data_IF_198080127571
#
_entry.id   IF_198080127571
#
_cell.length_a   1.000
_cell.length_b   1.000
_cell.length_c   1.000
_cell.angle_alpha   90.00
_cell.angle_beta   90.00
_cell.angle_gamma   90.00
#
_symmetry.space_group_name_H-M   'P 1'
#
loop_
_entity.id
_entity.type
_entity.pdbx_description
1 polymer ?
#
# COMPACT_ATOMS: atom_id res chain seq x y z
N UNK A 1 62.42 -35.11 52.48
CA UNK A 1 61.32 -35.95 52.15
C UNK A 1 59.74 -35.71 52.71
N UNK A 2 59.26 -34.91 51.66
CA UNK A 2 57.71 -35.00 51.58
C UNK A 2 56.55 -34.27 51.26
N UNK A 3 55.93 -34.77 50.56
CA UNK A 3 54.98 -34.25 49.78
C UNK A 3 54.36 -32.66 49.75
N UNK A 4 54.26 -32.36 48.21
CA UNK A 4 53.11 -31.59 47.75
C UNK A 4 52.06 -32.03 47.90
N UNK A 5 50.62 -30.93 48.35
CA UNK A 5 49.53 -30.80 48.37
C UNK A 5 49.05 -30.01 47.43
N UNK A 6 48.46 -30.33 46.28
CA UNK A 6 47.51 -30.29 45.41
C UNK A 6 46.44 -29.47 45.57
N UNK A 7 45.77 -28.50 45.53
CA UNK A 7 45.16 -27.42 45.61
C UNK A 7 44.28 -27.81 44.24
N UNK A 8 42.92 -28.06 44.26
CA UNK A 8 42.04 -28.32 43.71
C UNK A 8 41.41 -26.72 43.42
N UNK A 9 41.59 -26.11 41.70
CA UNK A 9 40.81 -25.12 41.33
C UNK A 9 39.82 -25.35 40.79
N UNK A 10 38.60 -25.05 40.83
CA UNK A 10 37.47 -24.98 40.47
C UNK A 10 37.16 -24.25 38.89
N UNK A 11 37.41 -24.54 38.18
CA UNK A 11 37.64 -24.10 36.49
C UNK A 11 36.00 -23.84 36.40
N UNK A 12 35.45 -22.64 36.82
CA UNK A 12 34.00 -21.93 36.53
C UNK A 12 33.75 -21.67 35.27
N UNK A 13 33.56 -22.84 34.07
CA UNK A 13 33.66 -22.73 32.63
C UNK A 13 32.38 -21.46 32.50
N UNK A 14 33.03 -20.43 32.39
CA UNK A 14 32.20 -19.26 32.06
C UNK A 14 31.60 -19.49 30.48
N UNK A 15 29.94 -20.05 30.45
CA UNK A 15 29.70 -20.19 28.87
C UNK A 15 29.23 -18.81 28.65
N UNK A 16 30.41 -18.06 27.89
CA UNK A 16 30.33 -16.80 27.06
C UNK A 16 29.22 -17.31 25.88
N UNK A 17 27.89 -17.05 25.95
CA UNK A 17 26.63 -17.05 24.96
C UNK A 17 27.08 -15.92 23.92
N UNK A 18 27.33 -16.25 22.82
CA UNK A 18 27.70 -15.52 21.90
C UNK A 18 26.77 -14.29 21.70
N UNK A 19 26.50 -13.12 21.81
CA UNK A 19 25.93 -11.95 21.50
C UNK A 19 25.82 -11.86 20.43
N UNK A 20 24.20 -12.15 19.54
CA UNK A 20 24.08 -12.60 18.23
C UNK A 20 23.38 -10.76 18.55
N UNK A 21 24.69 -9.88 17.56
CA UNK A 21 24.04 -8.40 16.95
C UNK A 21 23.19 -8.73 16.52
N UNK A 22 21.81 -8.71 16.58
CA UNK A 22 20.69 -8.26 16.09
C UNK A 22 21.18 -7.01 15.04
N UNK A 23 21.02 -7.23 13.70
CA UNK A 23 21.29 -5.95 12.40
C UNK A 23 20.07 -4.84 12.77
N UNK A 24 20.41 -3.97 12.90
CA UNK A 24 19.42 -3.16 12.90
C UNK A 24 19.52 -2.61 11.59
N UNK A 25 17.86 -2.96 10.86
CA UNK A 25 18.00 -2.57 9.51
C UNK A 25 17.65 -0.99 9.12
N UNK A 26 18.33 -0.05 8.79
CA UNK A 26 18.14 0.82 7.76
C UNK A 26 16.86 0.78 6.89
N UNK A 27 16.09 1.66 6.58
CA UNK A 27 14.71 0.90 5.24
C UNK A 27 15.96 1.09 4.53
N UNK A 28 15.91 -0.31 3.55
CA UNK A 28 16.22 -0.51 2.24
C UNK A 28 15.99 0.87 1.63
N UNK A 29 16.88 1.68 0.52
CA UNK A 29 16.62 2.18 -0.64
C UNK A 29 17.19 1.82 -1.99
N UNK A 30 16.10 2.77 -2.58
CA UNK A 30 15.57 1.90 -4.09
C UNK A 30 15.48 3.29 -4.74
N UNK A 31 15.74 4.38 -4.82
CA UNK A 31 16.50 5.47 -5.76
C UNK A 31 17.43 6.19 -5.55
N UNK A 32 17.89 6.99 -6.46
CA UNK A 32 19.63 7.58 -6.65
C UNK A 32 18.54 8.88 -6.69
N UNK A 33 19.14 9.74 -5.85
CA UNK A 33 19.37 11.36 -5.78
C UNK A 33 20.28 11.73 -6.87
N UNK A 34 19.66 12.39 -7.61
CA UNK A 34 19.92 13.13 -8.52
C UNK A 34 19.46 14.60 -8.54
N UNK A 35 21.17 15.30 -8.25
CA UNK A 35 20.77 16.42 -8.32
C UNK A 35 20.95 17.57 -9.44
N UNK A 36 19.83 17.98 -9.57
CA UNK A 36 19.20 18.83 -10.81
C UNK A 36 18.45 19.82 -10.78
N UNK A 37 19.23 21.10 -11.56
CA UNK A 37 18.37 22.34 -11.11
C UNK A 37 17.56 22.80 -12.40
N UNK A 38 16.60 22.61 -12.17
CA UNK A 38 15.21 23.36 -13.11
C UNK A 38 14.49 24.16 -12.67
N UNK A 39 14.71 25.62 -13.19
CA UNK A 39 13.56 26.92 -13.28
C UNK A 39 12.82 27.26 -14.21
N UNK A 40 11.50 27.44 -13.78
CA UNK A 40 10.39 28.15 -14.82
C UNK A 40 11.00 29.02 -15.67
N UNK A 41 12.14 30.56 -14.99
CA UNK A 41 12.14 31.77 -15.28
C UNK A 41 13.72 31.17 -16.64
N UNK A 42 13.67 29.97 -16.85
CA UNK A 42 14.74 29.78 -17.95
C UNK A 42 14.11 28.93 -19.10
N UNK A 43 12.66 28.92 -18.63
CA UNK A 43 11.85 27.57 -20.22
C UNK A 43 11.58 28.85 -21.20
N UNK A 44 11.72 28.22 -22.32
CA UNK A 44 11.06 28.86 -23.23
C UNK A 44 9.73 28.78 -23.78
N UNK A 45 9.11 27.84 -22.66
CA UNK A 45 7.76 27.65 -22.89
C UNK A 45 7.45 27.35 -21.72
N UNK A 46 5.85 27.07 -21.13
CA UNK A 46 5.14 26.98 -20.03
C UNK A 46 5.70 25.26 -19.61
N UNK A 47 6.17 24.50 -20.27
CA UNK A 47 6.63 22.97 -20.63
C UNK A 47 8.18 22.48 -20.37
N UNK A 48 8.46 21.69 -19.26
CA UNK A 48 9.96 21.15 -19.15
C UNK A 48 9.54 19.70 -19.27
N UNK A 49 10.49 18.86 -19.35
CA UNK A 49 10.59 17.69 -19.20
C UNK A 49 11.85 17.44 -18.43
N UNK A 50 11.82 16.39 -17.66
CA UNK A 50 12.60 15.26 -16.72
C UNK A 50 12.85 13.91 -17.05
N UNK A 51 13.80 13.29 -17.66
CA UNK A 51 14.11 12.25 -18.45
C UNK A 51 15.48 11.24 -17.32
N UNK A 52 14.89 10.35 -16.84
CA UNK A 52 16.23 9.40 -16.80
C UNK A 52 16.16 8.17 -16.98
N UNK A 53 16.46 7.84 -17.83
CA UNK A 53 16.77 6.06 -18.68
C UNK A 53 16.48 4.98 -17.85
N UNK A 54 15.84 4.11 -17.71
CA UNK A 54 15.62 3.51 -17.19
C UNK A 54 15.24 3.32 -15.75
N UNK A 55 14.65 4.41 -15.28
CA UNK A 55 13.86 4.39 -14.17
C UNK A 55 12.42 4.25 -13.90
N UNK A 56 12.09 3.56 -13.00
CA UNK A 56 11.25 2.83 -12.44
C UNK A 56 10.05 3.97 -12.28
N UNK A 57 10.38 4.86 -11.66
CA UNK A 57 9.54 6.30 -11.31
C UNK A 57 10.36 7.21 -11.32
N UNK A 58 9.88 7.97 -11.16
CA UNK A 58 10.61 10.26 -10.88
C UNK A 58 10.13 10.67 -10.22
N UNK A 59 10.65 11.07 -9.03
CA UNK A 59 9.84 11.57 -7.73
C UNK A 59 10.59 13.01 -7.77
N UNK A 60 10.03 14.30 -8.27
CA UNK A 60 10.56 15.46 -8.34
C UNK A 60 10.38 16.11 -6.49
N UNK A 61 11.63 16.76 -6.10
CA UNK A 61 11.78 17.66 -5.09
C UNK A 61 11.58 19.26 -5.63
N UNK A 62 10.70 20.02 -4.94
CA UNK A 62 10.82 21.46 -5.85
C UNK A 62 11.03 22.38 -4.56
N UNK A 63 11.98 22.68 -4.64
CA UNK A 63 12.33 23.79 -3.73
C UNK A 63 11.62 25.55 -3.55
N UNK A 64 10.87 24.93 -4.70
CA UNK A 64 9.63 26.47 -4.51
C UNK A 64 8.82 25.99 -5.34
N UNK A 65 7.44 26.40 -5.12
CA UNK A 65 6.37 26.16 -6.30
C UNK A 65 5.41 27.35 -6.06
N UNK A 66 5.38 28.51 -6.63
CA UNK A 66 4.68 29.84 -6.17
C UNK A 66 3.23 29.69 -7.48
N UNK A 67 2.16 29.75 -7.04
CA UNK A 67 0.85 30.10 -8.17
C UNK A 67 0.24 31.07 -7.38
N UNK A 68 0.26 31.55 -8.87
CA UNK A 68 -0.90 32.86 -8.68
C UNK A 68 -2.36 32.06 -8.63
N UNK A 69 -3.33 32.24 -8.16
CA UNK A 69 -4.77 32.24 -7.52
C UNK A 69 -5.68 31.58 -9.15
N UNK A 70 -6.23 30.26 -8.97
CA UNK A 70 -6.47 29.81 -9.91
C UNK A 70 -5.32 29.23 -11.56
N UNK A 71 -4.31 29.54 -11.29
CA UNK A 71 -3.14 28.69 -11.72
C UNK A 71 -2.92 27.53 -11.19
N UNK A 72 -2.21 26.81 -11.94
CA UNK A 72 -1.87 25.07 -11.62
C UNK A 72 -0.27 24.50 -12.55
N UNK A 73 0.05 24.12 -11.48
CA UNK A 73 1.35 23.12 -12.51
C UNK A 73 0.67 21.11 -12.63
N UNK A 74 1.08 20.71 -13.48
CA UNK A 74 0.45 19.62 -13.92
C UNK A 74 1.55 18.61 -14.27
N UNK A 75 1.88 17.36 -13.45
CA UNK A 75 2.76 16.45 -14.12
C UNK A 75 1.86 15.54 -14.61
N UNK A 76 2.88 14.74 -15.39
CA UNK A 76 2.27 13.62 -16.18
C UNK A 76 3.59 13.10 -16.72
N UNK A 77 2.84 11.34 -16.35
CA UNK A 77 3.80 10.43 -16.48
C UNK A 77 4.20 10.39 -18.44
N UNK A 78 5.16 9.25 -18.61
CA UNK A 78 5.22 9.43 -20.49
C UNK A 78 4.29 8.56 -21.01
N UNK A 79 3.61 7.91 -20.54
CA UNK A 79 2.39 6.75 -21.22
C UNK A 79 1.22 8.08 -20.84
N UNK A 80 1.26 9.01 -20.02
CA UNK A 80 -0.52 9.57 -19.94
C UNK A 80 -0.99 9.07 -18.95
N UNK A 81 -0.38 7.72 -18.33
CA UNK A 81 -1.35 7.25 -17.19
C UNK A 81 -1.83 7.38 -16.27
N UNK A 82 -0.39 8.52 -15.65
CA UNK A 82 -0.50 8.97 -14.56
C UNK A 82 -0.52 10.38 -14.56
N UNK A 83 -1.31 11.38 -14.14
CA UNK A 83 -1.27 13.01 -14.25
C UNK A 83 -1.84 13.29 -12.99
N UNK A 84 -0.92 13.97 -12.20
CA UNK A 84 -1.68 15.09 -10.74
C UNK A 84 -1.11 16.57 -10.77
N UNK A 85 -2.46 17.39 -10.59
CA UNK A 85 -2.16 18.43 -10.59
C UNK A 85 -2.19 19.15 -9.08
N UNK A 86 -1.17 20.31 -8.98
CA UNK A 86 -1.11 21.14 -7.83
C UNK A 86 -1.95 22.56 -8.09
N UNK A 87 -2.46 22.95 -7.31
CA UNK A 87 -2.94 24.48 -7.25
C UNK A 87 -2.96 25.51 -5.86
N UNK A 88 -2.00 24.98 -5.58
CA UNK A 88 -1.79 25.57 -3.89
C UNK A 88 -0.01 25.99 -4.04
N UNK A 89 0.15 26.94 -3.22
CA UNK A 89 1.60 27.11 -3.34
C UNK A 89 2.57 26.57 -2.53
N UNK A 90 4.00 26.01 -2.52
CA UNK A 90 4.65 25.38 -1.78
C UNK A 90 6.15 25.37 -1.61
N UNK A 91 6.55 25.32 -0.63
CA UNK A 91 8.00 25.10 -0.48
C UNK A 91 9.04 24.13 -0.09
N UNK A 92 9.83 23.62 -0.16
CA UNK A 92 10.83 22.46 0.06
C UNK A 92 10.16 21.53 0.19
N UNK A 93 9.33 20.82 -1.13
CA UNK A 93 8.18 19.61 -0.94
C UNK A 93 8.51 18.59 -1.87
N UNK A 94 8.34 17.32 -2.13
CA UNK A 94 8.22 16.96 -3.03
C UNK A 94 6.67 16.42 -3.51
N UNK A 95 6.74 16.12 -5.00
CA UNK A 95 5.99 16.31 -5.70
C UNK A 95 5.47 14.59 -5.52
N UNK A 96 4.21 14.27 -6.32
CA UNK A 96 4.03 12.67 -6.13
C UNK A 96 4.81 12.14 -7.32
N UNK A 97 5.34 11.07 -6.85
CA UNK A 97 5.91 10.09 -7.78
C UNK A 97 5.67 9.93 -8.85
N UNK A 98 5.75 9.64 -10.26
CA UNK A 98 5.02 9.20 -11.37
C UNK A 98 5.91 8.24 -11.82
N UNK A 99 5.55 6.95 -12.15
CA UNK A 99 5.94 5.59 -12.93
C UNK A 99 6.50 6.04 -14.22
N UNK A 100 7.86 5.20 -14.52
CA UNK A 100 8.16 5.14 -15.54
C UNK A 100 9.50 6.55 -15.85
N UNK A 101 10.44 6.32 -16.51
CA UNK A 101 11.41 7.45 -16.83
C UNK A 101 11.62 8.76 -17.03
N UNK A 102 10.26 9.26 -17.15
CA UNK A 102 9.86 10.84 -17.75
C UNK A 102 9.06 11.29 -16.94
N UNK A 103 9.12 12.90 -16.54
CA UNK A 103 8.07 13.44 -16.59
C UNK A 103 7.56 14.81 -17.12
N UNK A 104 6.95 15.18 -17.80
CA UNK A 104 6.46 16.06 -18.25
C UNK A 104 5.72 16.38 -17.40
N UNK A 105 6.25 18.13 -17.34
CA UNK A 105 6.09 19.07 -16.39
C UNK A 105 5.29 20.58 -17.21
N UNK A 106 3.96 21.04 -17.11
CA UNK A 106 3.32 21.78 -17.24
C UNK A 106 2.63 22.98 -16.46
N UNK A 107 3.10 24.35 -16.94
CA UNK A 107 2.16 24.79 -15.91
C UNK A 107 1.50 25.73 -16.57
N UNK A 108 0.17 25.97 -16.14
CA UNK A 108 -1.33 26.18 -16.62
C UNK A 108 -1.37 27.44 -16.12
N UNK A 109 -2.28 28.54 -16.91
CA UNK A 109 -2.26 29.35 -16.07
C UNK A 109 -3.62 29.83 -16.36
N UNK A 110 -3.97 30.81 -15.48
CA UNK A 110 -5.11 30.99 -15.05
C UNK A 110 -5.99 31.56 -15.86
N UNK A 111 -6.82 32.04 -15.76
CA UNK A 111 -7.98 33.10 -16.33
C UNK A 111 -7.55 34.00 -17.04
N UNK A 112 -6.54 35.32 -16.16
CA UNK A 112 -6.20 36.43 -16.52
C UNK A 112 -4.92 36.12 -17.31
N UNK A 113 -4.46 34.94 -17.30
CA UNK A 113 -3.17 34.17 -18.56
C UNK A 113 -1.71 34.75 -17.34
N UNK A 114 -2.12 34.39 -16.40
CA UNK A 114 -1.16 34.63 -14.70
C UNK A 114 -0.61 33.17 -15.15
N UNK A 115 0.88 33.31 -15.09
CA UNK A 115 1.77 31.63 -14.73
C UNK A 115 1.92 31.21 -13.26
N UNK A 116 2.24 30.15 -12.91
CA UNK A 116 2.62 30.00 -12.03
C UNK A 116 4.65 29.73 -12.08
N UNK A 117 5.05 29.86 -10.95
CA UNK A 117 6.92 29.92 -11.04
C UNK A 117 7.20 28.62 -10.18
N UNK A 118 8.23 27.97 -10.46
CA UNK A 118 9.14 26.83 -9.81
C UNK A 118 10.01 26.46 -9.86
N UNK A 119 11.03 26.06 -8.88
CA UNK A 119 12.27 26.04 -8.80
C UNK A 119 12.71 24.26 -8.75
N UNK A 120 13.07 23.09 -9.23
CA UNK A 120 13.28 22.15 -9.30
C UNK A 120 15.06 21.95 -8.36
N UNK A 121 15.57 21.60 -7.59
CA UNK A 121 16.72 21.47 -6.90
C UNK A 121 17.54 19.93 -6.89
N UNK A 122 16.14 18.73 -6.95
CA UNK A 122 16.65 17.35 -7.17
C UNK A 122 15.37 16.48 -7.57
N UNK A 123 15.72 15.16 -8.43
CA UNK A 123 14.62 14.39 -8.20
C UNK A 123 15.40 12.85 -7.74
N UNK A 124 14.86 12.27 -7.51
CA UNK A 124 14.72 10.77 -6.86
C UNK A 124 14.50 10.11 -8.45
N UNK A 125 15.17 9.26 -9.05
CA UNK A 125 15.05 7.85 -9.85
C UNK A 125 15.20 6.49 -9.35
N UNK A 126 14.14 5.84 -9.37
CA UNK A 126 13.56 4.96 -8.64
C UNK A 126 14.24 3.89 -9.75
N UNK A 127 14.44 2.83 -9.08
CA UNK A 127 15.12 1.59 -9.41
C UNK A 127 15.00 0.50 -8.29
N UNK A 128 13.34 -0.28 -8.74
CA UNK A 128 12.73 -1.04 -8.39
C UNK A 128 13.81 -2.41 -8.27
N UNK A 129 14.77 -2.64 -8.81
CA UNK A 129 15.84 -4.08 -8.74
C UNK A 129 16.78 -3.70 -7.14
N UNK A 130 16.38 -3.67 -6.14
CA UNK A 130 17.31 -4.02 -4.90
C UNK A 130 17.99 -5.06 -5.36
N UNK A 131 19.40 -4.76 -5.05
CA UNK A 131 20.50 -5.86 -4.85
C UNK A 131 20.08 -6.40 -3.73
N UNK A 132 20.23 -7.55 -3.91
CA UNK A 132 20.03 -8.99 -3.03
C UNK A 132 20.27 -9.14 -1.68
N UNK A 133 21.31 -7.98 -0.93
CA UNK A 133 21.63 -7.57 0.03
C UNK A 133 21.03 -8.27 1.20
N UNK A 134 19.92 -7.85 1.39
CA UNK A 134 19.67 -8.47 2.97
C UNK A 134 18.39 -9.43 2.89
N UNK A 135 18.70 -10.84 2.64
CA UNK A 135 17.91 -12.10 2.67
C UNK A 135 18.56 -12.20 4.35
N UNK A 136 18.85 -11.81 4.86
CA UNK A 136 19.06 -12.19 6.78
C UNK A 136 17.69 -12.28 7.43
N UNK A 137 16.61 -11.85 6.99
CA UNK A 137 15.40 -12.02 7.54
C UNK A 137 14.68 -12.65 6.58
N UNK A 138 15.26 -13.76 6.10
CA UNK A 138 14.41 -14.90 5.04
C UNK A 138 15.60 -15.87 5.77
N UNK A 139 14.18 -16.68 6.57
CA UNK A 139 14.41 -17.89 7.16
C UNK A 139 14.22 -19.48 6.40
N UNK A 140 15.57 -19.85 5.70
CA UNK A 140 15.70 -20.84 4.76
C UNK A 140 15.52 -20.41 3.50
N UNK A 141 14.51 -20.99 2.96
CA UNK A 141 13.79 -20.82 1.72
C UNK A 141 13.27 -19.81 1.78
N UNK A 142 12.45 -18.66 0.95
CA UNK A 142 11.84 -17.76 0.52
C UNK A 142 10.41 -18.57 0.46
N UNK A 143 9.28 -18.28 1.27
CA UNK A 143 8.18 -18.57 1.14
C UNK A 143 7.43 -17.69 0.24
N UNK A 144 7.57 -16.51 0.52
CA UNK A 144 6.79 -15.28 0.15
C UNK A 144 6.36 -15.50 -1.29
N UNK A 145 5.11 -14.87 -1.29
CA UNK A 145 4.74 -14.98 -2.85
C UNK A 145 4.09 -13.17 -3.09
N UNK A 146 3.32 -13.43 -4.15
CA UNK A 146 2.51 -12.28 -4.58
C UNK A 146 1.13 -12.66 -3.74
N UNK A 147 0.51 -11.81 -3.55
CA UNK A 147 -0.28 -12.06 -2.67
C UNK A 147 -1.92 -12.55 -3.68
N UNK A 148 -1.88 -12.45 -4.66
CA UNK A 148 -2.73 -12.92 -6.06
C UNK A 148 -2.37 -14.40 -5.87
N UNK A 149 -1.04 -14.89 -5.51
CA UNK A 149 -0.72 -16.43 -5.43
C UNK A 149 -1.39 -16.84 -4.52
N UNK A 150 -2.14 -16.19 -3.53
CA UNK A 150 -2.49 -17.12 -2.62
C UNK A 150 -4.51 -16.92 -3.02
N UNK A 151 -4.65 -16.45 -3.54
CA UNK A 151 -5.99 -15.64 -4.31
C UNK A 151 -7.03 -17.34 -3.98
N UNK A 152 -6.69 -18.60 -4.44
CA UNK A 152 -7.45 -19.64 -4.54
C UNK A 152 -7.43 -20.50 -3.02
N UNK A 153 -5.84 -20.56 -2.47
CA UNK A 153 -5.88 -21.06 -1.33
C UNK A 153 -6.25 -20.34 0.29
N UNK A 154 -5.91 -18.96 -0.06
CA UNK A 154 -6.27 -18.31 1.07
C UNK A 154 -6.68 -16.86 0.96
N UNK A 155 -8.25 -16.99 0.03
CA UNK A 155 -8.67 -15.83 -0.05
C UNK A 155 -8.89 -14.68 0.75
N UNK A 156 -9.35 -15.34 2.03
CA UNK A 156 -9.76 -14.46 3.57
C UNK A 156 -8.64 -13.69 3.60
N UNK A 157 -7.31 -14.18 4.31
CA UNK A 157 -6.41 -13.65 4.32
C UNK A 157 -5.74 -12.61 3.16
N UNK A 158 -6.35 -12.87 1.83
CA UNK A 158 -5.80 -11.87 0.74
C UNK A 158 -6.79 -10.41 0.71
N UNK A 159 -8.05 -10.49 1.50
CA UNK A 159 -8.82 -9.91 1.68
C UNK A 159 -8.47 -8.91 2.99
N UNK A 160 -8.09 -9.93 4.09
CA UNK A 160 -7.42 -9.06 5.11
C UNK A 160 -6.06 -8.26 4.58
N UNK A 161 -5.17 -8.25 3.44
CA UNK A 161 -3.86 -7.81 3.25
C UNK A 161 -4.61 -6.16 2.45
N UNK A 162 -5.46 -5.62 2.15
CA UNK A 162 -6.08 -4.81 1.39
C UNK A 162 -5.31 -3.57 2.46
N UNK A 163 -5.93 -3.27 3.59
CA UNK A 163 -5.47 -2.30 4.10
C UNK A 163 -3.53 -2.02 4.34
N UNK A 164 -3.36 -2.56 3.79
CA UNK A 164 -1.48 -2.68 4.31
C UNK A 164 -0.63 -1.73 2.55
N UNK A 165 -0.04 -0.86 2.72
CA UNK A 165 0.61 -0.69 1.82
C UNK A 165 1.78 -0.20 2.23
N UNK A 166 2.53 0.01 0.69
CA UNK A 166 4.26 0.53 0.71
C UNK A 166 4.60 2.02 1.04
N UNK A 167 5.38 2.38 1.96
CA UNK A 167 5.98 3.35 1.99
C UNK A 167 7.07 3.76 0.76
N UNK A 168 6.88 5.21 0.60
CA UNK A 168 8.14 5.81 -0.15
C UNK A 168 8.45 6.91 0.71
N UNK A 169 9.45 6.65 1.12
CA UNK A 169 9.69 8.30 2.34
C UNK A 169 10.53 9.11 2.05
N UNK A 170 11.24 10.02 2.12
CA UNK A 170 12.15 10.33 0.93
C UNK A 170 12.09 10.28 -0.56
N UNK A 171 11.81 9.90 -0.91
CA UNK A 171 11.28 9.26 -2.16
C UNK A 171 12.43 8.36 -2.34
N UNK A 172 13.29 7.70 -1.52
CA UNK A 172 13.87 6.67 -1.54
C UNK A 172 14.04 5.73 -1.18
N UNK A 173 13.52 5.38 0.12
CA UNK A 173 13.37 4.86 1.37
C UNK A 173 12.35 3.92 1.46
N UNK A 174 11.99 2.45 2.07
CA UNK A 174 10.86 1.67 1.87
C UNK A 174 10.84 0.98 3.25
N UNK A 175 9.51 1.07 3.53
CA UNK A 175 8.63 0.76 4.55
C UNK A 175 7.48 0.05 3.99
N UNK A 176 6.83 -0.61 5.37
CA UNK A 176 5.39 -1.59 5.32
C UNK A 176 4.13 -0.22 6.18
N UNK A 177 3.41 0.10 5.68
CA UNK A 177 2.38 0.81 6.74
C UNK A 177 0.88 -0.04 6.34
N UNK A 178 0.14 0.68 7.40
CA UNK A 178 -1.49 -0.39 7.28
C UNK A 178 -2.46 0.69 8.27
N UNK A 179 -3.62 0.55 7.64
CA UNK A 179 -4.54 1.40 8.09
C UNK A 179 -5.31 0.77 9.37
N UNK A 180 -5.76 1.43 10.26
CA UNK A 180 -6.30 0.95 11.46
C UNK A 180 -7.25 2.02 12.35
N UNK A 181 -8.32 0.77 12.42
CA UNK A 181 -9.50 1.38 12.27
C UNK A 181 -10.25 2.15 11.67
N UNK A 182 -11.36 2.83 11.50
CA UNK A 182 -12.66 3.28 10.88
C UNK A 182 -11.94 4.84 10.28
N UNK A 183 -11.03 5.71 11.43
CA UNK A 183 -10.68 6.86 11.29
C UNK A 183 -9.43 7.26 10.50
N UNK A 184 -8.70 8.59 10.52
CA UNK A 184 -7.58 8.33 9.39
C UNK A 184 -6.15 8.15 10.53
N UNK A 185 -6.21 7.16 10.44
CA UNK A 185 -5.02 6.40 11.21
C UNK A 185 -4.18 5.37 10.74
N UNK A 186 -2.90 5.29 10.68
CA UNK A 186 -1.95 4.68 9.98
C UNK A 186 -0.65 4.22 10.69
N UNK A 187 -0.28 2.82 10.99
CA UNK A 187 0.68 2.52 11.32
C UNK A 187 1.95 2.22 10.60
N UNK A 188 3.23 2.29 10.88
CA UNK A 188 4.68 1.98 10.45
C UNK A 188 5.59 1.65 11.56
N UNK A 189 6.92 1.64 11.60
CA UNK A 189 7.88 1.64 12.68
C UNK A 189 8.49 3.12 12.90
N UNK A 190 8.80 3.70 14.10
CA UNK A 190 9.63 4.57 14.40
C UNK A 190 10.76 4.79 13.08
N UNK A 191 11.67 3.54 13.06
CA UNK A 191 12.92 3.74 12.78
C UNK A 191 12.49 4.17 10.82
N UNK A 192 11.07 3.80 10.31
CA UNK A 192 10.60 4.26 8.70
C UNK A 192 10.16 5.72 8.83
N UNK A 193 9.33 6.26 9.98
CA UNK A 193 9.07 7.28 9.92
C UNK A 193 8.84 7.83 11.28
N UNK A 194 9.95 8.83 11.74
CA UNK A 194 10.31 9.55 13.22
C UNK A 194 9.85 10.34 13.33
N UNK A 195 10.00 11.21 12.28
CA UNK A 195 9.64 12.96 12.36
C UNK A 195 8.49 13.46 11.84
N UNK A 196 7.98 14.53 11.96
CA UNK A 196 6.40 15.29 11.35
C UNK A 196 6.84 15.63 9.95
N UNK A 197 8.26 15.92 9.53
CA UNK A 197 8.81 16.62 8.56
C UNK A 197 8.74 15.72 7.16
N UNK A 198 9.78 14.19 8.04
CA UNK A 198 9.85 13.06 7.36
C UNK A 198 8.06 12.60 7.03
N UNK A 199 7.40 12.35 7.47
CA UNK A 199 6.02 12.09 7.01
C UNK A 199 5.13 12.70 5.97
N UNK A 200 5.79 14.03 5.70
CA UNK A 200 5.32 14.90 5.07
C UNK A 200 5.87 14.61 3.62
N UNK A 201 7.36 14.17 3.79
CA UNK A 201 7.84 13.80 2.42
C UNK A 201 7.61 12.24 2.34
N UNK A 202 6.78 11.51 2.89
CA UNK A 202 6.32 10.17 2.68
C UNK A 202 5.08 9.88 1.51
N UNK A 203 5.05 9.23 0.81
CA UNK A 203 4.00 8.63 0.42
C UNK A 203 3.46 7.32 0.80
N UNK A 204 2.48 7.27 0.82
CA UNK A 204 1.87 5.96 1.31
C UNK A 204 1.05 5.32 0.03
N UNK A 205 1.27 4.41 -0.50
CA UNK A 205 0.92 3.44 -1.96
C UNK A 205 0.08 2.68 -1.20
N UNK A 206 -1.60 2.69 -1.47
CA UNK A 206 -2.46 1.52 -1.50
C UNK A 206 -2.50 0.66 -2.89
N UNK A 207 -2.73 -0.65 -2.65
CA UNK A 207 -3.14 -1.34 -3.90
C UNK A 207 -1.62 -1.58 -4.94
N UNK A 208 -0.94 -1.33 -4.45
CA UNK A 208 0.55 -1.56 -5.28
C UNK A 208 0.36 -3.14 -4.85
N UNK A 209 0.04 -3.77 -5.50
CA UNK A 209 0.26 -5.70 -5.41
C UNK A 209 0.03 -6.02 -7.09
N UNK A 210 -0.11 -7.03 -7.23
CA UNK A 210 0.08 -7.78 -8.99
C UNK A 210 -1.55 -8.01 -8.86
N UNK A 211 -2.19 -8.13 -10.14
CA UNK A 211 -3.50 -8.75 -9.70
C UNK A 211 -3.74 -9.81 -10.41
N UNK A 212 -2.99 -10.53 -10.80
CA UNK A 212 -2.49 -12.16 -10.68
C UNK A 212 -0.98 -12.87 -10.44
N UNK A 213 -1.47 -13.83 -9.84
CA UNK A 213 0.36 -14.52 -9.52
C UNK A 213 1.08 -14.37 -10.38
N UNK A 214 2.37 -13.10 -9.99
CA UNK A 214 3.49 -12.99 -10.58
C UNK A 214 2.96 -12.43 -11.95
N UNK A 215 1.69 -11.94 -12.22
CA UNK A 215 1.18 -10.74 -13.32
C UNK A 215 1.89 -9.54 -13.20
N UNK A 216 0.43 -9.33 -13.95
CA UNK A 216 0.85 -7.40 -13.87
C UNK A 216 0.65 -6.28 -12.53
N UNK A 217 0.99 -4.86 -12.43
CA UNK A 217 0.77 -4.62 -11.61
C UNK A 217 -0.55 -4.23 -11.43
N UNK A 218 -1.63 -3.67 -10.30
CA UNK A 218 -2.91 -2.94 -10.06
C UNK A 218 -2.26 -1.88 -10.13
N UNK A 219 -3.32 -0.92 -10.63
CA UNK A 219 -3.39 0.58 -10.10
C UNK A 219 -3.18 0.60 -9.28
N UNK A 220 -1.76 1.58 -8.40
CA UNK A 220 -2.05 2.10 -7.42
C UNK A 220 -2.27 3.32 -6.60
N UNK A 221 -3.03 3.86 -5.44
CA UNK A 221 -3.51 4.67 -5.28
C UNK A 221 -2.25 5.37 -3.92
N UNK A 222 -1.86 6.27 -4.59
CA UNK A 222 -0.73 7.32 -3.50
C UNK A 222 -1.46 7.97 -2.95
N UNK A 223 -1.24 8.37 -1.41
CA UNK A 223 -1.58 9.29 -0.86
C UNK A 223 -0.35 10.15 0.30
N UNK A 224 -0.44 11.49 0.61
CA UNK A 224 0.97 11.78 1.15
C UNK A 224 0.31 11.24 2.84
N UNK A 225 1.83 11.54 3.59
CA UNK A 225 1.64 11.48 4.97
C UNK A 225 1.41 12.38 5.60
N UNK A 226 0.46 13.37 6.54
CA UNK A 226 0.36 14.20 6.91
C UNK A 226 0.42 14.59 8.13
N UNK A 227 -0.39 14.25 9.58
CA UNK A 227 0.23 15.06 10.90
C UNK A 227 0.27 12.85 11.73
N UNK A 228 1.87 13.94 12.47
CA UNK A 228 2.03 12.52 13.35
C UNK A 228 1.88 12.94 14.64
N UNK A 229 1.19 11.39 15.02
CA UNK A 229 -0.07 11.44 15.68
C UNK A 229 1.10 10.93 17.02
N UNK A 230 1.61 9.95 17.29
CA UNK A 230 2.49 9.68 18.49
C UNK A 230 3.56 8.38 17.66
N UNK A 231 4.90 8.57 18.58
CA UNK A 231 6.15 7.34 17.72
C UNK A 231 6.80 7.55 19.15
N UNK A 232 7.40 6.12 18.92
CA UNK A 232 8.18 5.54 20.53
C UNK A 232 9.27 4.52 19.80
N UNK A 233 10.49 5.37 20.15
CA UNK A 233 11.90 4.52 19.82
C UNK A 233 11.87 3.22 20.30
N UNK A 234 11.82 2.99 21.09
CA UNK A 234 11.94 1.80 22.10
C UNK A 234 10.52 0.32 21.74
N UNK A 235 9.60 1.47 21.63
CA UNK A 235 8.27 0.49 20.78
C UNK A 235 8.09 0.11 19.27
N UNK A 236 9.46 0.77 18.55
CA UNK A 236 9.64 1.18 17.49
C UNK A 236 8.12 0.98 16.53
N UNK A 237 7.23 2.26 16.37
CA UNK A 237 6.22 2.41 16.10
C UNK A 237 5.89 4.13 16.26
N UNK A 238 5.23 4.24 14.87
CA UNK A 238 4.59 5.61 14.73
C UNK A 238 2.99 5.51 13.87
N UNK A 239 1.98 6.05 14.31
CA UNK A 239 0.82 6.59 14.68
C UNK A 239 0.79 7.44 13.70
N UNK A 240 -0.12 7.70 12.34
CA UNK A 240 0.52 8.94 11.63
C UNK A 240 -1.14 9.02 10.83
N UNK A 241 -1.28 9.96 10.34
CA UNK A 241 -2.43 10.75 9.31
C UNK A 241 -2.28 10.69 8.15
N UNK A 242 -2.84 10.64 7.31
CA UNK A 242 -2.44 11.11 5.62
C UNK A 242 -3.24 12.15 5.06
N UNK A 243 -3.07 12.69 3.95
CA UNK A 243 -3.90 13.38 3.21
C UNK A 243 -5.21 13.30 2.02
N UNK A 244 -5.95 13.06 1.98
CA UNK A 244 -6.52 12.81 0.97
C UNK A 244 -7.35 11.10 1.52
N UNK A 245 -7.85 11.18 2.55
CA UNK A 245 -8.25 9.89 3.04
C UNK A 245 -9.13 9.06 2.69
N UNK A 246 -10.11 10.20 2.10
CA UNK A 246 -11.10 9.34 1.43
C UNK A 246 -10.97 8.62 -0.14
N UNK A 247 -9.62 8.41 -0.35
CA UNK A 247 -9.05 7.74 -1.66
C UNK A 247 -8.79 6.37 -1.32
N UNK A 248 -8.21 6.16 0.11
CA UNK A 248 -7.87 5.13 0.63
C UNK A 248 -8.65 4.25 1.57
N UNK A 249 -9.97 5.29 1.74
CA UNK A 249 -10.90 4.27 2.39
C UNK A 249 -11.57 3.07 2.45
N UNK A 250 -11.95 2.97 0.96
CA UNK A 250 -12.40 1.49 0.36
C UNK A 250 -11.75 0.40 0.92
N UNK A 251 -10.36 0.79 1.17
CA UNK A 251 -9.34 -0.22 1.32
C UNK A 251 -9.71 -1.29 2.59
N UNK A 252 -10.21 -0.63 3.68
CA UNK A 252 -10.88 -1.21 4.82
C UNK A 252 -9.56 -0.83 5.98
N UNK A 253 -9.85 -1.64 6.82
CA UNK A 253 -8.97 -1.28 8.07
C UNK A 253 -8.96 -2.56 8.82
N UNK A 254 -7.57 -3.10 9.46
CA UNK A 254 -6.76 -3.88 10.41
C UNK A 254 -7.34 -3.39 11.90
N UNK A 255 -7.56 -4.40 12.33
CA UNK A 255 -8.20 -4.58 13.96
C UNK A 255 -6.82 -4.56 15.01
N UNK A 256 -7.00 -4.70 15.81
CA UNK A 256 -6.17 -4.62 17.02
C UNK A 256 -6.42 -5.74 18.22
N UNK A 257 -5.82 -6.72 18.30
CA UNK A 257 -5.54 -7.50 19.72
C UNK A 257 -4.61 -7.24 20.25
N UNK A 258 -4.83 -7.04 21.38
CA UNK A 258 -4.03 -6.23 22.58
C UNK A 258 -3.25 -7.54 24.10
N UNK A 259 -3.57 -8.55 23.49
CA UNK A 259 -3.46 -10.14 24.27
C UNK A 259 -1.49 -10.03 23.99
N UNK A 260 -1.30 -10.74 25.11
CA UNK A 260 0.12 -11.30 24.76
C UNK A 260 -0.01 -12.18 23.86
N UNK A 261 0.88 -12.81 22.58
CA UNK A 261 1.13 -13.78 21.78
C UNK A 261 1.48 -15.04 22.88
N UNK A 262 0.93 -15.97 22.04
CA UNK A 262 0.64 -17.36 22.29
C UNK A 262 1.86 -18.14 21.77
N UNK A 263 2.26 -18.76 22.16
CA UNK A 263 3.43 -19.72 21.69
C UNK A 263 2.94 -21.00 20.35
N UNK A 264 3.01 -20.98 19.29
CA UNK A 264 2.44 -21.61 18.44
C UNK A 264 1.34 -21.30 17.81
N UNK A 265 0.76 -19.87 17.95
CA UNK A 265 -0.60 -19.44 17.33
C UNK A 265 -0.21 -19.03 15.83
N UNK A 266 -1.46 -19.61 14.87
CA UNK A 266 -0.77 -19.55 13.44
C UNK A 266 -0.98 -17.51 13.40
N UNK A 267 0.13 -17.56 12.07
CA UNK A 267 0.23 -15.60 11.99
C UNK A 267 0.25 -16.07 10.69
N UNK A 268 0.25 -14.72 10.01
CA UNK A 268 0.31 -14.00 8.69
C UNK A 268 0.68 -13.41 8.42
N UNK A 269 1.51 -12.77 7.19
CA UNK A 269 2.17 -11.07 7.45
C UNK A 269 2.20 -10.60 6.08
N UNK A 270 1.07 -9.65 5.75
CA UNK A 270 1.01 -9.06 4.53
C UNK A 270 2.00 -7.83 4.62
N UNK A 271 2.52 -7.73 3.93
CA UNK A 271 4.37 -7.00 3.56
C UNK A 271 4.67 -6.61 1.96
N UNK A 272 5.49 -5.32 2.13
CA UNK A 272 6.24 -4.88 1.42
C UNK A 272 7.79 -5.15 1.13
N UNK A 273 8.30 -6.35 1.05
CA UNK A 273 9.90 -7.09 1.43
C UNK A 273 10.05 -6.27 0.43
N UNK A 274 11.55 -5.90 -0.06
CA UNK A 274 12.60 -5.44 -0.79
C UNK A 274 11.62 -4.09 -1.65
N UNK A 275 10.46 -3.76 -0.92
CA UNK A 275 9.73 -2.68 -1.71
C UNK A 275 9.01 -3.66 -2.90
N UNK A 276 8.99 -4.87 -3.43
CA UNK A 276 8.37 -5.54 -4.25
C UNK A 276 6.44 -5.08 -4.19
N UNK A 277 5.85 -5.45 -5.06
CA UNK A 277 4.18 -5.33 -4.86
C UNK A 277 3.89 -6.17 -3.72
N UNK A 278 2.63 -5.67 -3.32
CA UNK A 278 2.25 -6.78 -1.97
C UNK A 278 2.23 -8.30 -1.78
N UNK A 279 3.21 -8.92 -0.81
CA UNK A 279 3.46 -10.22 -0.76
C UNK A 279 2.97 -10.40 0.80
N UNK A 280 2.83 -12.42 0.29
CA UNK A 280 2.25 -13.04 1.59
C UNK A 280 3.04 -13.63 2.42
N UNK A 281 3.35 -13.91 3.55
CA UNK A 281 4.12 -14.91 4.23
C UNK A 281 2.94 -15.47 4.87
N UNK A 282 3.16 -16.53 4.89
CA UNK A 282 1.92 -17.90 5.31
C UNK A 282 2.34 -18.91 5.77
N UNK A 283 3.21 -19.30 4.69
CA UNK A 283 4.22 -20.73 5.28
C UNK A 283 5.29 -20.32 5.76
N UNK A 284 5.96 -21.41 6.47
CA UNK A 284 7.48 -21.51 6.77
C UNK A 284 8.08 -22.50 6.98
N UNK A 285 9.26 -22.66 6.07
CA UNK A 285 10.02 -24.17 6.40
C UNK A 285 10.58 -24.39 7.24
N UNK A 286 10.75 -23.67 8.30
CA UNK A 286 11.29 -23.90 10.04
C UNK A 286 10.05 -24.47 10.73
N UNK A 287 8.75 -24.79 10.37
CA UNK A 287 8.35 -24.24 11.01
C UNK A 287 7.67 -26.04 11.27
N UNK A 288 7.75 -27.08 11.63
CA UNK A 288 7.01 -28.86 11.57
C UNK A 288 5.36 -28.26 10.76
N UNK A 289 4.86 -27.39 11.18
CA UNK A 289 3.45 -27.74 10.37
C UNK A 289 3.45 -26.88 8.86
N UNK A 290 4.36 -26.73 8.81
CA UNK A 290 4.78 -25.94 7.26
C UNK A 290 4.21 -24.56 7.08
N UNK A 291 3.49 -24.01 8.57
CA UNK A 291 3.07 -22.74 8.40
C UNK A 291 3.76 -22.01 9.57
N UNK A 292 3.59 -20.17 9.23
CA UNK A 292 3.73 -19.21 9.69
C UNK A 292 3.06 -19.40 11.39
N UNK A 293 3.99 -19.30 12.29
CA UNK A 293 3.24 -18.90 13.19
C UNK A 293 3.99 -18.19 14.66
N UNK A 294 3.43 -17.91 15.67
CA UNK A 294 4.45 -17.42 16.63
C UNK A 294 5.37 -18.45 17.44
N UNK A 295 6.95 -18.11 17.12
CA UNK A 295 7.88 -19.07 17.48
C UNK A 295 8.43 -18.86 19.29
N UNK A 296 8.39 -17.99 19.10
CA UNK A 296 8.72 -16.92 20.78
C UNK A 296 6.97 -16.21 20.94
N UNK A 297 6.72 -16.54 22.08
CA UNK A 297 5.60 -15.57 22.95
C UNK A 297 6.42 -14.00 23.17
N UNK A 298 7.38 -14.50 23.57
CA UNK A 298 8.25 -12.93 24.37
C UNK A 298 9.74 -12.97 24.37
N UNK A 299 10.16 -11.89 23.64
CA UNK A 299 11.44 -11.33 23.52
C UNK A 299 11.48 -10.25 24.05
N UNK A 300 12.88 -9.55 23.98
CA UNK A 300 13.66 -8.48 23.68
C UNK A 300 13.71 -8.09 22.36
N UNK A 301 13.01 -7.06 22.67
CA UNK A 301 13.46 -5.90 21.22
C UNK A 301 14.64 -4.65 21.22
N UNK A 302 14.14 -3.50 20.94
CA UNK A 302 14.92 -2.57 21.64
C UNK A 302 14.27 -2.24 23.43
N UNK A 303 13.38 -2.74 23.32
CA UNK A 303 13.33 -2.87 25.16
C UNK A 303 12.95 -4.26 25.44
N UNK A 304 13.11 -4.74 27.08
CA UNK A 304 13.14 -5.38 27.72
C UNK A 304 11.77 -6.11 27.06
N UNK A 305 11.16 -7.33 27.08
CA UNK A 305 10.36 -8.22 26.60
C UNK A 305 9.19 -7.64 25.91
N UNK A 306 9.18 -6.78 24.67
CA UNK A 306 8.55 -5.67 24.06
C UNK A 306 8.18 -6.43 22.59
N UNK A 307 8.57 -7.31 22.43
CA UNK A 307 8.91 -8.20 21.11
C UNK A 307 8.24 -10.19 21.15
N UNK A 308 7.56 -10.26 20.76
CA UNK A 308 7.33 -11.38 20.13
C UNK A 308 8.58 -12.13 18.14
N UNK A 309 8.70 -13.68 18.71
CA UNK A 309 9.77 -13.85 17.71
C UNK A 309 8.79 -14.90 16.94
N UNK A 310 9.10 -15.09 15.03
CA UNK A 310 8.49 -16.18 14.06
C UNK A 310 9.40 -16.31 13.14
N UNK A 311 9.88 -17.21 12.47
CA UNK A 311 10.35 -17.60 11.36
C UNK A 311 9.62 -17.64 10.05
N UNK A 312 8.38 -16.53 9.93
CA UNK A 312 7.69 -16.22 8.76
C UNK A 312 8.95 -15.52 7.90
N UNK A 313 9.02 -15.29 7.06
CA UNK A 313 10.12 -15.09 6.05
C UNK A 313 9.80 -13.52 5.84
N UNK A 314 10.73 -12.02 6.32
CA UNK A 314 10.56 -11.25 5.67
C UNK A 314 12.16 -10.64 5.00
N UNK A 315 11.93 -9.42 4.91
CA UNK A 315 13.28 -8.69 4.34
C UNK A 315 13.24 -6.99 4.47
N UNK A 316 14.43 -6.57 4.26
CA UNK A 316 14.06 -5.35 4.54
C UNK A 316 12.86 -4.45 3.55
N UNK A 317 12.71 -3.47 3.96
CA UNK A 317 11.26 -2.97 3.37
C UNK A 317 10.19 -3.82 3.93
N UNK A 318 10.17 -4.43 4.73
CA UNK A 318 8.71 -5.28 5.63
C UNK A 318 8.49 -4.63 6.67
N UNK A 319 9.35 -4.00 7.29
CA UNK A 319 9.13 -3.01 8.38
C UNK A 319 8.22 -2.12 8.40
N UNK A 320 7.69 -2.36 9.52
CA UNK A 320 6.19 -1.66 9.71
C UNK A 320 4.82 -2.93 9.22
N UNK A 321 5.22 -3.64 8.40
CA UNK A 321 3.98 -4.99 8.69
C UNK A 321 3.16 -5.43 9.76
N UNK A 322 1.86 -5.28 9.35
CA UNK A 322 1.04 -6.01 10.40
C UNK A 322 1.03 -7.48 10.55
N UNK A 323 1.41 -8.08 11.76
CA UNK A 323 1.40 -9.59 11.88
C UNK A 323 0.09 -9.84 12.48
N UNK A 324 -0.81 -10.57 11.65
CA UNK A 324 -2.09 -10.87 11.78
C UNK A 324 -2.24 -12.38 12.21
N UNK A 325 -3.13 -12.50 13.38
CA UNK A 325 -3.28 -14.05 13.60
C UNK A 325 -4.50 -14.46 13.00
N UNK A 326 -4.10 -15.49 12.84
CA UNK A 326 -4.89 -16.64 11.83
C UNK A 326 -6.30 -16.83 12.48
N UNK A 327 -6.43 -16.14 13.49
CA UNK A 327 -7.74 -17.24 13.90
C UNK A 327 -8.68 -16.15 13.60
N UNK A 328 -8.98 -14.64 13.51
CA UNK A 328 -9.36 -13.21 13.69
C UNK A 328 -8.74 -12.37 12.78
N UNK A 329 -7.66 -12.67 12.11
CA UNK A 329 -7.13 -11.25 11.03
C UNK A 329 -6.84 -10.01 11.90
N UNK A 330 -6.97 -9.95 13.15
CA UNK A 330 -6.21 -9.13 14.35
C UNK A 330 -4.61 -8.66 14.29
N UNK A 331 -4.45 -7.82 14.29
CA UNK A 331 -2.51 -7.50 14.42
C UNK A 331 -2.63 -7.70 15.67
N UNK A 332 -1.61 -8.17 15.94
CA UNK A 332 -0.96 -8.56 17.45
C UNK A 332 0.62 -8.46 17.62
N UNK A 333 1.29 -7.82 16.68
CA UNK A 333 2.77 -7.08 16.97
C UNK A 333 2.84 -6.19 15.42
N UNK A 334 3.92 -5.60 15.13
CA UNK A 334 4.56 -5.24 14.29
C UNK A 334 5.86 -5.09 13.98
N UNK A 335 5.96 -5.36 12.86
CA UNK A 335 7.22 -6.04 12.32
C UNK A 335 8.40 -5.43 12.75
N UNK A 336 9.69 -5.52 12.95
CA UNK A 336 10.71 -4.42 12.79
C UNK A 336 12.23 -4.74 12.74
N UNK A 337 12.22 -6.11 13.32
CA UNK A 337 13.35 -6.81 13.50
C UNK A 337 13.42 -8.39 12.82
N UNK A 338 14.80 -8.72 11.87
CA UNK A 338 14.74 -9.40 11.62
C UNK A 338 16.39 -10.19 11.88
N UNK A 339 16.55 -11.10 11.32
CA UNK A 339 17.83 -12.30 11.26
C UNK A 339 17.61 -13.80 11.96
N UNK A 340 16.13 -14.40 11.72
CA UNK A 340 16.29 -15.73 11.71
C UNK A 340 16.35 -16.38 13.69
N UNK A 341 15.61 -16.34 13.82
CA UNK A 341 14.11 -15.33 13.82
C UNK A 341 14.33 -13.91 14.15
N UNK A 342 12.93 -14.00 12.98
CA UNK A 342 12.07 -12.30 12.78
C UNK A 342 11.45 -12.07 13.96
N UNK A 343 11.25 -10.74 14.45
CA UNK A 343 10.13 -9.93 15.67
C UNK A 343 9.66 -8.95 15.33
N UNK A 344 8.62 -9.21 16.02
CA UNK A 344 7.71 -7.56 16.13
C UNK A 344 7.26 -7.34 17.36
N UNK A 345 7.08 -6.03 17.72
CA UNK A 345 6.87 -5.35 18.62
C UNK A 345 5.36 -5.47 18.88
N UNK A 346 5.11 -6.18 20.40
CA UNK A 346 3.45 -6.41 20.58
C UNK A 346 2.46 -5.05 20.77
N UNK A 347 1.39 -5.48 20.04
CA UNK A 347 0.19 -4.39 20.02
C UNK A 347 -0.09 -4.46 21.46
N UNK A 348 0.11 -5.33 22.35
CA UNK A 348 0.02 -5.44 23.81
C UNK A 348 0.71 -3.87 25.07
N UNK A 349 1.81 -4.01 24.22
CA UNK A 349 2.47 -2.87 24.47
C UNK A 349 2.61 -1.20 24.02
N UNK A 350 2.60 -1.53 22.28
CA UNK A 350 1.71 -0.42 21.44
C UNK A 350 0.49 0.14 21.73
N UNK A 351 -0.74 -0.61 22.00
CA UNK A 351 -1.87 -0.03 22.43
C UNK A 351 -1.88 0.92 23.84
N UNK A 352 -0.69 0.63 24.98
CA UNK A 352 -0.75 0.95 26.27
C UNK A 352 0.17 2.82 25.97
N UNK A 353 -0.01 3.02 24.67
CA UNK A 353 0.43 4.54 23.64
C UNK A 353 0.03 5.35 23.25
N UNK A 354 -1.36 4.39 22.26
CA UNK A 354 -2.36 4.93 21.56
C UNK A 354 -3.66 5.20 21.75
N UNK A 355 -4.11 3.98 22.96
CA UNK A 355 -5.71 3.97 23.31
C UNK A 355 -6.68 5.08 23.20
N UNK A 356 -6.10 6.16 23.69
CA UNK A 356 -6.65 7.65 23.39
C UNK A 356 -7.16 7.99 21.90
N UNK A 357 -5.70 7.46 21.04
CA UNK A 357 -6.88 8.00 19.76
C UNK A 357 -7.95 7.10 19.03
N UNK A 358 -8.05 6.24 20.10
CA UNK A 358 -9.03 5.24 19.36
C UNK A 358 -10.44 5.11 20.17
N UNK A 359 -10.36 6.39 21.06
CA UNK A 359 -11.21 6.00 22.61
C UNK A 359 -11.19 4.82 23.60
N UNK A 360 -10.20 4.54 23.72
CA UNK A 360 -10.02 3.82 24.29
C UNK A 360 -10.65 1.90 24.01
N UNK A 361 -11.36 2.55 23.02
CA UNK A 361 -11.78 1.15 22.23
C UNK A 361 -11.02 0.47 21.10
N UNK A 362 -10.83 -0.94 21.08
CA UNK A 362 -9.77 -1.84 20.04
C UNK A 362 -10.75 -1.81 18.94
N UNK A 363 -9.82 -1.52 17.77
CA UNK A 363 -10.38 -1.77 16.06
C UNK A 363 -10.54 -3.22 15.91
N UNK A 364 -12.16 -3.48 15.97
CA UNK A 364 -12.14 -4.95 15.23
C UNK A 364 -11.55 -5.56 14.23
N UNK A 365 -11.33 -4.41 12.86
CA UNK A 365 -10.91 -4.64 11.56
C UNK A 365 -12.62 -4.28 10.90
N UNK A 366 -12.16 -4.15 9.58
CA UNK A 366 -13.63 -4.39 8.68
C UNK A 366 -12.74 -3.65 7.30
N UNK A 367 -12.63 -5.56 6.30
CA UNK A 367 -12.00 -5.08 4.83
C UNK A 367 -13.46 -5.88 4.21
N UNK A 368 -13.47 -5.15 2.97
CA UNK A 368 -14.30 -5.45 2.02
C UNK A 368 -14.18 -7.40 2.17
N UNK A 369 -14.93 -8.30 2.47
CA UNK A 369 -14.82 -9.59 2.65
C UNK A 369 -14.26 -10.09 1.32
N UNK A 370 -14.86 -9.40 -0.08
CA UNK A 370 -14.37 -8.79 -1.48
C UNK A 370 -13.43 -7.57 -1.66
N UNK A 371 -12.15 -8.28 -1.61
CA UNK A 371 -11.10 -7.04 -2.48
C UNK A 371 -12.34 -6.65 -3.89
N UNK A 372 -12.70 -5.03 -4.34
CA UNK A 372 -13.56 -5.37 -5.47
C UNK A 372 -12.90 -6.16 -6.74
N UNK A 373 -13.18 -7.11 -7.08
CA UNK A 373 -12.65 -8.68 -7.98
C UNK A 373 -13.33 -7.46 -8.60
N UNK A 374 -12.31 -6.70 -9.89
CA UNK A 374 -12.49 -6.07 -10.81
C UNK A 374 -12.48 -7.34 -11.89
N UNK A 375 -13.70 -7.39 -12.00
CA UNK A 375 -13.94 -8.42 -13.08
C UNK A 375 -13.62 -7.84 -14.61
N UNK A 376 -12.36 -8.29 -15.35
CA UNK A 376 -12.62 -7.80 -16.75
C UNK A 376 -13.98 -8.43 -17.07
N UNK A 377 -14.12 -7.29 -17.98
CA UNK A 377 -15.48 -7.06 -19.14
C UNK A 377 -15.14 -7.23 -20.64
N UNK A 378 -14.88 -8.41 -21.26
CA UNK A 378 -14.68 -8.14 -22.77
C UNK A 378 -16.01 -7.39 -23.93
N UNK A 379 -15.45 -6.27 -24.34
CA UNK A 379 -16.65 -5.64 -25.73
C UNK A 379 -17.30 -6.94 -25.99
N UNK A 380 -18.33 -6.41 -26.20
CA UNK A 380 -19.25 -7.65 -27.29
C UNK A 380 -19.65 -8.86 -26.39
N UNK A 381 -19.19 -9.55 -25.81
CA UNK A 381 -19.26 -10.40 -24.88
C UNK A 381 -20.14 -10.14 -23.33
N UNK A 382 -20.96 -10.77 -23.75
CA UNK A 382 -22.48 -10.63 -22.28
C UNK A 382 -22.01 -11.22 -21.01
N UNK A 383 -22.14 -10.74 -19.94
CA UNK A 383 -22.02 -11.27 -18.38
C UNK A 383 -23.64 -11.46 -18.69
N UNK A 384 -24.46 -12.78 -18.15
CA UNK A 384 -25.53 -13.62 -17.84
C UNK A 384 -25.72 -13.96 -16.43
N UNK A 385 -26.92 -13.93 -16.13
CA UNK A 385 -27.10 -14.42 -14.94
C UNK A 385 -26.66 -14.02 -13.69
N UNK A 386 -26.44 -12.66 -13.69
CA UNK A 386 -25.86 -11.75 -13.01
C UNK A 386 -26.76 -11.68 -11.30
N UNK A 387 -26.30 -11.83 -10.03
CA UNK A 387 -27.35 -11.84 -9.33
C UNK A 387 -26.57 -10.94 -7.65
N UNK A 388 -27.18 -10.27 -7.21
CA UNK A 388 -26.37 -9.48 -5.87
C UNK A 388 -27.71 -9.52 -4.98
N UNK A 389 -26.84 -8.81 -3.80
CA UNK A 389 -27.83 -8.85 -2.45
C UNK A 389 -28.34 -7.12 -2.19
N UNK A 390 -29.04 -7.25 -1.62
CA UNK A 390 -29.38 -5.55 -1.19
C UNK A 390 -28.40 -4.70 -1.00
N UNK A 391 -27.66 -3.90 -1.61
CA UNK A 391 -26.70 -2.61 -0.73
C UNK A 391 -25.27 -3.40 -1.27
N UNK A 392 -25.21 -4.81 -2.20
CA UNK A 392 -23.86 -5.12 -2.83
C UNK A 392 -23.65 -4.45 -3.65
N UNK A 393 -22.24 -4.45 -4.05
CA UNK A 393 -21.69 -3.68 -5.69
C UNK A 393 -20.88 -4.75 -6.21
N UNK A 394 -21.03 -4.44 -7.30
CA UNK A 394 -19.88 -5.87 -8.02
C UNK A 394 -19.20 -4.82 -9.16
N UNK A 395 -17.80 -4.24 -9.07
CA UNK A 395 -17.41 -3.64 -9.72
C UNK A 395 -16.54 -4.36 -11.50
N UNK A 396 -16.62 -4.06 -12.45
CA UNK A 396 -16.21 -4.65 -13.87
C UNK A 396 -15.44 -3.38 -14.35
N UNK A 397 -14.35 -3.90 -15.14
CA UNK A 397 -13.35 -2.98 -15.82
C UNK A 397 -13.19 -3.74 -17.25
N UNK A 398 -13.45 -2.22 -18.14
CA UNK A 398 -13.13 -2.78 -19.53
C UNK A 398 -11.55 -2.05 -20.18
N UNK A 399 -10.74 -3.12 -20.48
CA UNK A 399 -9.00 -2.43 -20.12
C UNK A 399 -8.50 -0.96 -21.35
N UNK A 400 -8.17 -0.25 -21.25
CA UNK A 400 -7.60 0.72 -22.01
C UNK A 400 -7.42 0.07 -23.77
N UNK A 401 -6.51 -0.72 -22.98
CA UNK A 401 -6.32 -1.63 -24.60
C UNK A 401 -7.25 -2.64 -25.25
N UNK A 402 -8.61 -2.62 -24.96
CA UNK A 402 -9.73 -3.43 -25.10
C UNK A 402 -10.52 -2.17 -25.51
N UNK A 403 -10.17 -1.36 -25.60
CA UNK A 403 -11.21 -0.09 -25.50
C UNK A 403 -10.95 0.65 -27.34
N UNK A 404 -11.70 0.13 -28.35
CA UNK A 404 -11.35 0.43 -29.52
C UNK A 404 -12.36 1.33 -30.20
N UNK A 405 -13.45 1.44 -30.13
CA UNK A 405 -14.46 2.58 -30.24
C UNK A 405 -15.30 3.32 -28.68
N UNK A 406 -16.25 3.98 -28.98
CA UNK A 406 -17.31 4.41 -28.14
C UNK A 406 -18.01 3.24 -27.56
N UNK A 407 -18.24 2.61 -26.30
CA UNK A 407 -18.96 1.60 -25.45
C UNK A 407 -20.08 2.02 -25.51
N UNK A 408 -20.85 1.15 -25.56
CA UNK A 408 -22.71 1.56 -24.80
C UNK A 408 -22.53 0.25 -24.02
N UNK A 409 -22.59 0.58 -22.35
CA UNK A 409 -22.76 0.03 -21.46
C UNK A 409 -24.20 -0.41 -21.05
N UNK A 410 -25.27 -1.61 -21.03
CA UNK A 410 -26.31 -1.68 -21.09
C UNK A 410 -26.61 -3.04 -19.91
N UNK A 411 -27.27 -2.52 -19.18
CA UNK A 411 -27.63 -3.42 -18.28
C UNK A 411 -29.39 -4.29 -18.66
N UNK A 412 -29.94 -5.48 -18.95
CA UNK A 412 -31.32 -5.92 -19.04
C UNK A 412 -31.59 -7.18 -18.29
N UNK A 413 -32.98 -7.42 -18.83
CA UNK A 413 -33.48 -9.04 -17.88
C UNK A 413 -33.45 -8.89 -16.53
N UNK A 414 -33.35 -10.37 -16.20
CA UNK A 414 -33.99 -10.47 -14.54
C UNK A 414 -35.31 -9.77 -13.87
N UNK A 415 -34.84 -10.36 -12.43
CA UNK A 415 -35.84 -9.28 -11.95
C UNK A 415 -34.85 -8.70 -10.15
N UNK A 416 -35.49 -7.58 -9.89
CA UNK A 416 -34.84 -6.83 -8.58
C UNK A 416 -34.61 -5.42 -9.45
N UNK A 417 -33.70 -4.69 -8.70
CA UNK A 417 -33.41 -3.18 -9.06
C UNK A 417 -31.51 -3.16 -9.00
N UNK A 418 -30.74 -3.19 -10.32
CA UNK A 418 -29.90 -2.84 -10.42
C UNK A 418 -29.57 -1.73 -10.77
N UNK A 419 -28.38 -0.60 -9.91
CA UNK A 419 -28.16 0.64 -10.82
C UNK A 419 -27.25 0.52 -11.30
N UNK A 420 -27.08 1.10 -12.14
CA UNK A 420 -25.54 0.56 -13.35
C UNK A 420 -25.02 2.05 -13.21
N UNK A 421 -23.56 2.22 -12.72
CA UNK A 421 -22.81 3.41 -12.77
C UNK A 421 -21.53 2.95 -13.59
N UNK A 422 -21.04 3.98 -14.56
CA UNK A 422 -20.18 3.94 -15.29
C UNK A 422 -19.10 4.96 -15.20
N UNK A 423 -17.75 5.09 -15.35
CA UNK A 423 -16.55 5.87 -14.45
C UNK A 423 -15.66 5.78 -15.38
N UNK A 424 -14.70 6.62 -16.20
CA UNK A 424 -13.30 6.07 -17.13
C UNK A 424 -12.32 6.65 -16.27
N UNK A 425 -11.10 5.91 -16.34
CA UNK A 425 -10.25 6.29 -15.74
C UNK A 425 -10.37 5.89 -13.75
N UNK A 426 -11.21 5.46 -13.21
CA UNK A 426 -11.08 5.37 -11.86
C UNK A 426 -12.27 4.99 -11.54
N UNK A 427 -12.64 3.56 -10.66
CA UNK A 427 -14.12 2.88 -10.39
C UNK A 427 -14.95 4.39 -9.68
N UNK A 428 -16.30 4.61 -9.90
CA UNK A 428 -17.36 5.07 -10.07
C UNK A 428 -17.52 4.73 -8.21
N UNK A 429 -18.16 5.69 -8.00
CA UNK A 429 -18.88 6.32 -6.59
C UNK A 429 -19.91 6.33 -6.85
N UNK A 430 -21.17 6.32 -5.47
CA UNK A 430 -22.83 6.88 -5.70
C UNK A 430 -22.82 8.42 -5.68
N UNK A 431 -21.47 9.03 -5.42
CA UNK A 431 -21.23 10.24 -5.72
C UNK A 431 -20.32 10.87 -7.08
N UNK A 432 -19.57 10.02 -7.25
CA UNK A 432 -19.01 9.95 -8.58
C UNK A 432 -18.81 9.16 -9.58
N UNK A 433 -19.48 9.54 -10.73
CA UNK A 433 -19.48 8.38 -11.75
C UNK A 433 -20.13 9.86 -12.87
N UNK A 434 -19.53 9.42 -14.38
CA UNK A 434 -19.68 9.94 -15.45
C UNK A 434 -20.92 9.72 -15.72
N UNK A 435 -21.66 8.79 -16.03
CA UNK A 435 -23.16 7.78 -16.35
C UNK A 435 -23.80 7.15 -15.05
N UNK A 436 -24.72 7.74 -15.20
CA UNK A 436 -25.64 7.19 -14.00
C UNK A 436 -27.21 6.88 -14.74
N UNK A 437 -28.19 6.15 -15.39
CA UNK A 437 -29.10 6.07 -15.84
C UNK A 437 -30.54 6.64 -14.79
N UNK A 438 -30.21 5.62 -13.84
CA UNK A 438 -30.95 6.08 -12.60
C UNK A 438 -33.11 5.30 -12.80
N UNK A 439 -32.87 4.43 -13.79
CA UNK A 439 -34.15 3.93 -13.45
C UNK A 439 -34.44 2.59 -12.68
N UNK A 440 -35.38 2.69 -12.30
CA UNK A 440 -36.33 1.78 -11.16
C UNK A 440 -36.51 0.50 -11.60
N UNK A 441 -35.28 -0.13 -12.72
CA UNK A 441 -35.64 -1.59 -13.42
C UNK A 441 -34.07 -1.70 -14.13
N UNK A 442 -33.97 -3.15 -14.19
CA UNK A 442 -32.38 -3.29 -14.82
C UNK A 442 -32.69 -3.04 -16.38
N UNK A 443 -32.96 -2.42 -16.83
CA UNK A 443 -33.13 -1.79 -18.02
C UNK A 443 -32.29 -0.65 -18.26
N UNK A 444 -30.86 -0.25 -18.12
CA UNK A 444 -29.77 0.86 -17.85
C UNK A 444 -29.29 0.66 -19.52
N UNK A 445 -28.87 2.43 -19.40
CA UNK A 445 -27.90 2.36 -20.19
C UNK A 445 -26.86 3.50 -20.07
N UNK A 446 -25.50 3.27 -20.00
CA UNK A 446 -24.59 4.28 -20.39
C UNK A 446 -23.67 4.30 -21.31
N UNK A 447 -23.46 5.70 -21.62
CA UNK A 447 -22.30 5.78 -23.00
C UNK A 447 -21.02 6.06 -22.49
N UNK A 448 -19.79 5.22 -22.80
CA UNK A 448 -18.80 5.50 -22.50
C UNK A 448 -17.70 6.16 -23.62
N UNK A 449 -17.25 7.26 -24.03
CA UNK A 449 -16.41 7.94 -25.32
C UNK A 449 -15.31 7.47 -25.04
N UNK A 450 -14.67 6.83 -26.38
CA UNK A 450 -13.34 6.67 -26.66
C UNK A 450 -12.17 7.33 -25.65
N UNK A 451 -11.35 6.41 -24.95
CA UNK A 451 -10.18 7.53 -24.55
C UNK A 451 -9.58 6.35 -23.91
N UNK A 452 -8.14 6.95 -23.58
CA UNK A 452 -7.00 5.97 -23.44
C UNK A 452 -6.90 5.93 -22.17
N UNK A 453 -7.61 4.88 -21.18
CA UNK A 453 -7.77 5.06 -19.87
C UNK A 453 -8.87 3.65 -20.02
N UNK A 454 -9.21 3.13 -18.50
CA UNK A 454 -9.92 2.07 -18.47
C UNK A 454 -10.98 2.53 -17.95
N UNK A 455 -11.84 1.81 -18.13
CA UNK A 455 -13.84 1.88 -18.14
C UNK A 455 -14.08 0.91 -16.87
N UNK A 456 -14.84 2.06 -15.67
CA UNK A 456 -15.09 0.94 -14.70
C UNK A 456 -16.75 1.11 -14.58
N UNK A 457 -17.10 0.20 -14.67
CA UNK A 457 -18.54 0.02 -14.27
C UNK A 457 -18.99 -0.62 -12.58
N UNK A 458 -19.47 -0.01 -12.41
CA UNK A 458 -20.14 -0.94 -10.52
C UNK A 458 -21.77 -1.11 -11.23
N UNK A 459 -22.04 -2.36 -10.63
CA UNK A 459 -23.15 -2.73 -10.50
C UNK A 459 -23.76 -2.89 -9.31
N UNK A 460 -24.88 -2.14 -8.74
CA UNK A 460 -25.21 -1.47 -7.25
C UNK A 460 -26.78 -2.37 -7.30
N UNK A 461 -26.96 -3.14 -6.39
CA UNK A 461 -28.20 -3.96 -5.68
C UNK A 461 -28.98 -2.73 -5.01
N UNK A 462 -29.76 -1.69 -5.54
CA UNK A 462 -30.49 -0.79 -4.86
C UNK A 462 -31.74 -1.70 -4.00
N UNK A 463 -32.34 -2.71 -5.02
CA UNK A 463 -32.86 -4.01 -4.40
C UNK A 463 -32.23 -4.96 -4.85
N UNK A 464 -32.02 -6.38 -3.83
CA UNK A 464 -31.55 -7.96 -4.62
C UNK A 464 -31.83 -8.06 -6.00
N UNK A 465 -31.18 -8.89 -6.78
CA UNK A 465 -31.46 -8.72 -8.23
C UNK A 465 -30.89 -10.09 -8.68
N UNK A 466 -31.60 -10.64 -9.50
CA UNK A 466 -31.06 -12.20 -10.13
C UNK A 466 -31.38 -12.32 -11.76
N UNK A 467 -30.87 -12.79 -12.32
CA UNK A 467 -30.90 -12.81 -13.94
C UNK A 467 -30.62 -11.74 -14.54
N UNK A 468 -29.82 -10.70 -13.96
CA UNK A 468 -29.74 -9.36 -14.56
C UNK A 468 -28.36 -10.29 -15.79
N UNK A 469 -28.18 -9.32 -17.41
CA UNK A 469 -27.19 -9.21 -18.20
C UNK A 469 -26.82 -7.92 -18.19
N UNK A 470 -25.71 -8.34 -18.67
CA UNK A 470 -24.57 -6.87 -18.55
C UNK A 470 -23.82 -7.00 -19.83
N UNK A 471 -23.91 -6.18 -20.82
CA UNK A 471 -23.11 -5.72 -22.00
C UNK A 471 -22.25 -4.85 -22.00
N UNK A 472 -21.24 -4.40 -22.50
CA UNK A 472 -20.63 -3.51 -23.32
C UNK A 472 -20.10 -3.81 -24.57
N UNK A 473 -21.02 -3.09 -25.26
CA UNK A 473 -20.81 -2.78 -27.03
C UNK A 473 -20.52 -1.71 -27.35
N UNK A 474 -19.31 -1.98 -28.94
CA UNK A 474 -18.95 -1.43 -29.58
C UNK A 474 -19.70 -0.46 -30.46
N UNK A 475 -19.66 0.34 -30.32
CA UNK A 475 -20.45 1.85 -31.50
C UNK A 475 -19.77 0.93 -33.03
N UNK A 476 -20.07 0.44 -33.78
CA UNK A 476 -19.93 0.30 -35.09
C UNK A 476 -19.46 1.92 -35.81
#
# INVERSE_FOLDING_TARGET
MMKSKIVTATLALCCLSPSFSYAQSTAPTIADEVIFTLSSETLTSPRAVVEHPKADFIKLHFKSLNLPQGSAIRLTSRDGTEVVQYTESQQSWFAQSLFGDQVLIELIPNAKGEIGQFEIDYYMAGNESLAESELLSTCGINERKDVACWQDSHPEKVSWSSPVARLLINGRSLCTAWRVGPDNRLFTNNHCVSTASELKQTEVWFNYQRTTCNGSLATTVKVMGNELLSTDYTLDYTLFTVDDFNKIASFGYLGLDNTEPVFGNGIYIPQHGAGNPKELAIESDKNGSGLCQIDIASTNGRGTHTDTGYFCDTIGGSSGSPVLNTSDNKAIALHHFGGCENQGVKISKIWTKVATFFNHTLPNGSVSQTPPQVRELIPNQPLNNLALSQGEEMLLMVKASNRKTNLTISISSGSGDADLYVKTGQPPTQSLYDCRPYQSTNNETCVAPLVNEDLYIMLRAYRSFAGVSLTATEKQ
#
